data_IF_183759686004
#
_entry.id   IF_183759686004
#
_cell.length_a   1.000
_cell.length_b   1.000
_cell.length_c   1.000
_cell.angle_alpha   90.00
_cell.angle_beta   90.00
_cell.angle_gamma   90.00
#
_symmetry.space_group_name_H-M   'P 1'
#
loop_
_entity.id
_entity.type
_entity.pdbx_description
1 polymer ?
#
# COMPACT_ATOMS: atom_id res chain seq x y z
N UNK A 1 5.75 -3.19 -10.81
CA UNK A 1 7.19 -2.71 -10.61
C UNK A 1 7.87 -3.51 -9.34
N UNK A 2 9.19 -4.38 -9.39
CA UNK A 2 9.78 -5.45 -8.46
C UNK A 2 11.19 -4.24 -8.01
N UNK A 3 11.07 -3.85 -6.97
CA UNK A 3 12.47 -3.14 -5.74
C UNK A 3 13.48 -2.30 -7.16
N UNK A 4 13.08 -1.63 -8.13
CA UNK A 4 13.85 -0.95 -8.59
C UNK A 4 14.37 0.33 -7.99
N UNK A 5 13.73 0.85 -6.97
CA UNK A 5 14.25 1.93 -5.77
C UNK A 5 14.61 1.83 -4.52
N UNK A 6 15.30 0.24 -4.40
CA UNK A 6 15.64 0.37 -2.73
C UNK A 6 16.70 1.10 -2.25
N UNK A 7 17.59 1.49 -3.29
CA UNK A 7 18.87 2.17 -3.00
C UNK A 7 18.14 3.91 -2.56
N UNK A 8 17.30 4.62 -3.15
CA UNK A 8 16.67 5.91 -2.83
C UNK A 8 16.64 6.30 -1.19
N UNK A 9 16.69 7.62 -1.46
CA UNK A 9 16.43 8.32 -0.25
C UNK A 9 14.56 8.33 -0.07
N UNK A 10 14.46 8.20 1.12
CA UNK A 10 12.68 8.50 1.75
C UNK A 10 11.89 9.31 0.71
N UNK A 11 12.44 10.89 0.57
CA UNK A 11 11.81 11.97 -0.22
C UNK A 11 11.46 11.59 -1.50
N UNK A 12 12.64 11.04 -2.18
CA UNK A 12 12.76 10.72 -3.42
C UNK A 12 12.44 9.62 -4.01
N UNK A 13 12.44 8.76 -2.97
CA UNK A 13 11.08 7.36 -3.03
C UNK A 13 9.59 8.29 -3.38
N UNK A 14 9.08 8.67 -2.49
CA UNK A 14 7.37 9.07 -2.21
C UNK A 14 7.57 10.09 -3.36
N UNK A 15 8.19 11.00 -3.91
CA UNK A 15 8.09 11.81 -4.99
C UNK A 15 7.89 10.40 -6.31
N UNK A 16 8.68 10.03 -7.00
CA UNK A 16 8.83 8.74 -7.75
C UNK A 16 6.95 8.36 -7.84
N UNK A 17 6.91 7.31 -6.58
CA UNK A 17 5.47 6.94 -6.10
C UNK A 17 4.08 7.62 -6.57
N UNK A 18 4.68 8.68 -6.49
CA UNK A 18 3.61 10.24 -6.21
C UNK A 18 3.18 10.40 -8.11
N UNK A 19 4.28 10.62 -8.56
CA UNK A 19 4.41 10.91 -10.12
C UNK A 19 3.93 9.16 -10.76
N UNK A 20 4.38 8.00 -10.59
CA UNK A 20 3.82 7.02 -10.81
C UNK A 20 2.41 6.93 -10.76
N UNK A 21 1.87 7.14 -9.62
CA UNK A 21 0.33 7.19 -9.12
C UNK A 21 -0.59 8.44 -10.08
N UNK A 22 0.28 9.62 -10.33
CA UNK A 22 -0.78 10.37 -11.41
C UNK A 22 -0.54 10.38 -12.27
N UNK A 23 0.69 9.81 -13.28
CA UNK A 23 0.85 9.57 -15.02
C UNK A 23 0.25 8.39 -14.89
N UNK A 24 -0.36 7.10 -14.12
CA UNK A 24 -0.85 6.04 -14.28
C UNK A 24 -2.59 5.93 -14.10
N UNK A 25 -2.99 6.97 -13.47
CA UNK A 25 -4.15 6.68 -12.78
C UNK A 25 -5.29 5.82 -13.87
N UNK A 26 -5.22 6.12 -14.95
CA UNK A 26 -5.91 5.27 -16.15
C UNK A 26 -5.28 4.08 -16.73
N UNK A 27 -4.28 3.70 -16.18
CA UNK A 27 -3.67 2.04 -16.55
C UNK A 27 -4.03 1.16 -15.10
N UNK A 28 -4.22 -0.08 -15.69
CA UNK A 28 -4.25 -0.87 -15.03
C UNK A 28 -2.92 -1.31 -14.06
N UNK A 29 -2.24 -1.34 -13.33
CA UNK A 29 -0.89 -1.59 -12.58
C UNK A 29 -1.19 -3.21 -11.58
N UNK A 30 -0.54 -3.91 -11.53
CA UNK A 30 -0.24 -4.96 -10.61
C UNK A 30 1.30 -4.33 -10.43
N UNK A 31 0.80 -4.07 -8.94
CA UNK A 31 2.41 -4.13 -7.98
C UNK A 31 2.44 -4.80 -7.05
N UNK A 32 3.79 -6.01 -7.26
CA UNK A 32 4.53 -6.74 -6.06
C UNK A 32 5.06 -5.62 -5.44
N UNK A 33 4.95 -5.12 -4.09
CA UNK A 33 5.87 -4.26 -3.17
C UNK A 33 5.80 -4.88 -2.08
N UNK A 34 7.36 -4.63 -1.30
CA UNK A 34 7.92 -5.53 0.54
C UNK A 34 7.55 -3.74 1.15
N UNK A 35 7.62 -2.87 0.58
CA UNK A 35 7.45 -1.73 1.15
C UNK A 35 5.86 -1.33 1.80
N UNK A 36 5.45 -1.05 2.81
CA UNK A 36 4.21 -1.03 3.18
C UNK A 36 3.34 0.45 2.23
N UNK A 37 4.43 1.63 2.76
CA UNK A 37 4.07 3.00 2.36
C UNK A 37 3.21 3.06 0.67
N UNK A 38 4.26 1.59 -0.35
CA UNK A 38 4.00 1.76 -1.48
C UNK A 38 2.30 1.07 -1.58
N UNK A 39 1.91 -0.19 -0.62
CA UNK A 39 0.99 -0.89 -1.05
C UNK A 39 -0.37 -0.05 -0.28
N UNK A 40 -0.14 1.03 0.80
CA UNK A 40 -1.20 1.96 1.54
C UNK A 40 -1.43 2.70 0.19
N UNK A 41 -0.65 3.25 -0.52
CA UNK A 41 -0.92 4.26 -1.56
C UNK A 41 -2.24 3.60 -2.87
N UNK A 42 -1.78 2.47 -2.93
CA UNK A 42 -3.09 1.66 -3.26
C UNK A 42 -4.56 1.45 -3.49
N UNK A 43 -5.13 0.89 -4.20
CA UNK A 43 -6.44 0.95 -4.59
C UNK A 43 -7.20 -0.52 -3.62
N UNK A 44 -6.07 -1.17 -4.36
CA UNK A 44 -6.70 -3.20 -3.44
C UNK A 44 -5.23 -3.65 -3.25
N UNK A 45 -5.14 -4.33 -2.39
CA UNK A 45 -4.22 -4.87 -2.26
C UNK A 45 -4.51 -6.64 -2.10
N UNK A 46 -3.46 -7.42 -2.25
CA UNK A 46 -3.50 -9.16 -1.86
C UNK A 46 -2.73 -9.24 -1.20
N UNK A 47 -2.85 -10.16 0.00
CA UNK A 47 -1.49 -10.75 0.97
C UNK A 47 -1.69 -12.33 0.74
N UNK A 48 -0.42 -12.66 0.16
CA UNK A 48 -0.14 -13.51 -0.09
C UNK A 48 1.09 -14.10 1.25
N UNK A 49 0.55 -15.63 1.51
CA UNK A 49 1.52 -16.29 2.45
C UNK A 49 1.42 -17.66 2.04
N UNK A 50 2.32 -18.15 1.77
CA UNK A 50 2.68 -19.50 1.66
C UNK A 50 1.71 -20.22 0.10
N UNK A 51 1.81 -19.69 -0.88
CA UNK A 51 0.74 -19.53 -1.78
C UNK A 51 -0.20 -19.65 -2.02
N UNK A 52 -0.78 -19.10 -0.78
CA UNK A 52 -2.59 -18.59 -0.44
C UNK A 52 -2.33 -17.50 -0.63
N UNK A 53 -3.91 -16.81 -1.18
CA UNK A 53 -4.27 -15.55 -0.15
C UNK A 53 -4.78 -15.59 0.39
N UNK A 54 -4.16 -14.77 1.65
CA UNK A 54 -4.74 -14.53 3.17
C UNK A 54 -5.88 -13.33 3.48
N UNK A 55 -5.61 -12.09 2.51
CA UNK A 55 -6.61 -11.21 2.31
C UNK A 55 -6.21 -10.89 1.23
N UNK A 56 -7.99 -9.57 0.95
CA UNK A 56 -7.83 -9.23 0.04
C UNK A 56 -8.89 -8.12 -0.10
N UNK A 57 -8.68 -6.56 -0.17
CA UNK A 57 -9.24 -5.97 0.04
C UNK A 57 -8.74 -4.23 -0.47
N UNK A 58 -9.79 -2.89 0.13
CA UNK A 58 -8.72 -1.73 0.46
C UNK A 58 -7.90 -1.58 1.61
N UNK A 59 -6.34 -1.12 1.64
CA UNK A 59 -5.54 -1.11 2.74
C UNK A 59 -6.51 -0.35 3.79
N UNK A 60 -7.12 0.43 3.19
CA UNK A 60 -8.36 1.03 4.62
C UNK A 60 -8.97 -0.41 5.47
N UNK A 61 -9.73 -1.00 4.83
CA UNK A 61 -10.51 -1.82 5.13
C UNK A 61 -9.53 -2.91 5.76
N UNK A 62 -9.09 -3.28 5.21
CA UNK A 62 -7.98 -4.41 5.76
C UNK A 62 -7.17 -4.08 6.98
N UNK A 63 -6.74 -2.56 7.13
CA UNK A 63 -6.24 -1.61 8.30
C UNK A 63 -6.88 -2.04 9.60
N UNK A 64 -8.04 -1.93 8.98
CA UNK A 64 -9.18 -1.95 10.09
C UNK A 64 -9.31 -3.57 11.22
N UNK A 65 -9.64 -4.10 10.29
CA UNK A 65 -9.78 -5.64 10.11
C UNK A 65 -8.96 -6.07 11.84
N UNK A 66 -9.64 -6.14 13.00
CA UNK A 66 -8.75 -6.89 14.14
C UNK A 66 -8.33 -8.24 13.77
N UNK A 67 -6.89 -8.50 13.97
CA UNK A 67 -6.34 -9.60 13.92
C UNK A 67 -6.24 -9.75 12.61
N UNK A 68 -6.26 -9.42 11.66
CA UNK A 68 -5.78 -9.34 10.25
C UNK A 68 -4.48 -9.04 9.56
N UNK A 69 -3.93 -9.99 9.17
CA UNK A 69 -2.33 -9.89 8.34
C UNK A 69 -2.38 -8.31 8.22
N UNK A 70 -2.11 -7.90 7.33
CA UNK A 70 -2.38 -6.39 6.85
C UNK A 70 -2.05 -5.68 7.86
N UNK A 71 -2.92 -5.79 8.96
CA UNK A 71 -2.86 -4.83 9.85
C UNK A 71 -1.69 -5.33 11.07
N UNK A 72 -1.63 -6.03 11.36
CA UNK A 72 -0.32 -6.91 12.04
C UNK A 72 1.27 -6.49 11.48
N UNK A 73 1.49 -6.84 10.07
CA UNK A 73 2.19 -5.92 9.38
C UNK A 73 2.51 -4.32 8.99
N UNK A 74 1.04 -3.68 9.45
CA UNK A 74 1.67 -2.22 9.69
C UNK A 74 2.08 -1.82 11.14
N UNK A 75 1.70 -2.79 11.85
CA UNK A 75 1.97 -2.84 13.43
C UNK A 75 3.42 -2.73 13.80
N UNK A 76 4.00 -4.06 13.11
CA UNK A 76 5.07 -4.37 13.14
C UNK A 76 6.21 -3.19 12.32
N UNK A 77 5.68 -2.61 11.41
CA UNK A 77 6.49 -1.57 10.78
C UNK A 77 6.91 -0.37 11.32
N UNK A 78 6.26 0.03 12.38
CA UNK A 78 6.48 1.01 13.37
C UNK A 78 5.68 2.56 12.86
N UNK A 79 5.08 2.31 11.74
CA UNK A 79 4.77 3.54 10.72
C UNK A 79 2.83 3.14 10.62
N UNK A 80 2.56 2.51 11.73
CA UNK A 80 0.90 2.28 11.53
C UNK A 80 0.55 3.81 11.35
N UNK A 81 -0.09 5.01 11.72
CA UNK A 81 -0.36 5.92 11.98
C UNK A 81 -0.58 6.50 10.59
N UNK A 82 1.22 6.77 9.96
CA UNK A 82 1.16 7.34 8.94
C UNK A 82 0.45 6.68 7.57
N UNK A 83 0.61 4.81 7.94
CA UNK A 83 0.35 3.84 6.51
C UNK A 83 -1.61 4.05 6.95
N UNK A 84 -2.12 4.61 7.88
CA UNK A 84 -3.45 3.94 7.98
C UNK A 84 -4.00 5.93 7.91
N UNK A 85 -3.43 6.85 7.70
CA UNK A 85 -3.60 7.93 6.70
C UNK A 85 -3.94 8.14 5.75
N UNK A 86 -2.72 7.65 5.32
CA UNK A 86 -2.48 7.41 3.96
C UNK A 86 -3.96 6.70 3.02
N UNK A 87 -3.86 5.25 3.27
CA UNK A 87 -5.01 4.15 3.15
C UNK A 87 -6.14 5.05 3.40
N UNK A 88 -6.55 5.55 4.29
CA UNK A 88 -7.91 6.86 4.38
C UNK A 88 -8.11 7.70 3.31
N UNK A 89 -6.96 8.45 3.12
CA UNK A 89 -7.02 9.62 1.92
C UNK A 89 -7.27 8.62 0.58
N UNK A 90 -7.11 7.50 0.04
CA UNK A 90 -7.03 6.79 -0.74
C UNK A 90 -8.47 6.65 -0.98
N UNK A 91 -8.65 6.07 0.14
CA UNK A 91 -9.99 5.32 0.20
C UNK A 91 -11.38 6.31 0.34
N UNK A 92 -11.29 7.89 0.80
CA UNK A 92 -12.00 8.85 0.62
C UNK A 92 -12.11 9.24 -0.34
N UNK A 93 -11.05 9.41 -1.46
CA UNK A 93 -10.60 9.91 -2.69
C UNK A 93 -11.78 9.01 -4.15
N UNK A 94 -11.30 7.84 -3.62
CA UNK A 94 -12.26 6.60 -4.20
C UNK A 94 -13.71 6.79 -4.13
N UNK A 95 -14.57 7.35 -3.36
CA UNK A 95 -15.80 7.22 -2.48
C UNK A 95 -16.39 8.19 -2.89
N UNK A 96 -15.98 9.18 -3.13
CA UNK A 96 -16.20 11.14 -3.62
C UNK A 96 -16.72 10.96 -5.06
#
# INVERSE_FOLDING_TARGET
MDESTANLDHDTDLAIQNVLRTALEDVQMLVIAHRLMTVCGLDKILVLDHGKVMQYGTPWELSQKQGGFFRDLCKQSGEEAQLREMAKSVHDKKTA
#
